data_IF_568387216534
#
_entry.id   IF_568387216534
#
_cell.length_a   1.000
_cell.length_b   1.000
_cell.length_c   1.000
_cell.angle_alpha   90.00
_cell.angle_beta   90.00
_cell.angle_gamma   90.00
#
_symmetry.space_group_name_H-M   'P 1'
#
loop_
_entity.id
_entity.type
_entity.pdbx_description
1 polymer ?
#
# COMPACT_ATOMS: atom_id res chain seq x y z
N UNK A 1 -39.12 12.88 -18.99
CA UNK A 1 -38.45 12.41 -17.98
C UNK A 1 -38.59 13.86 -16.68
N UNK A 2 -39.35 13.95 -15.42
CA UNK A 2 -38.83 14.36 -14.26
C UNK A 2 -39.89 14.56 -13.33
N UNK A 3 -40.47 13.62 -12.60
CA UNK A 3 -40.79 13.47 -11.72
C UNK A 3 -39.94 12.58 -10.49
N UNK A 4 -38.91 12.91 -10.04
CA UNK A 4 -38.53 12.21 -8.76
C UNK A 4 -39.05 12.87 -7.90
N UNK A 5 -39.83 12.12 -7.00
CA UNK A 5 -40.41 12.08 -5.48
C UNK A 5 -39.46 12.58 -4.36
N UNK A 6 -38.08 12.16 -4.68
CA UNK A 6 -36.86 12.74 -3.81
C UNK A 6 -36.29 13.97 -4.03
N UNK A 7 -36.28 14.55 -3.19
CA UNK A 7 -35.27 15.75 -3.81
C UNK A 7 -33.86 16.04 -2.74
N UNK A 8 -33.02 16.27 -3.78
CA UNK A 8 -32.19 16.18 -2.96
C UNK A 8 -31.75 16.38 -1.81
N UNK A 9 -30.61 16.20 -0.73
CA UNK A 9 -30.35 17.04 0.31
C UNK A 9 -29.42 17.91 0.06
N UNK A 10 -29.86 18.97 0.82
CA UNK A 10 -29.08 20.36 0.37
C UNK A 10 -28.48 21.05 1.63
N UNK A 11 -27.51 21.63 1.30
CA UNK A 11 -26.75 22.11 2.85
C UNK A 11 -26.31 23.49 2.50
N UNK A 12 -25.90 24.18 3.75
CA UNK A 12 -25.69 25.38 3.54
C UNK A 12 -24.75 26.20 4.46
N UNK A 13 -23.44 26.05 4.26
CA UNK A 13 -22.68 26.51 5.32
C UNK A 13 -22.69 27.90 5.47
N UNK A 14 -22.74 27.93 7.07
CA UNK A 14 -22.49 29.50 7.53
C UNK A 14 -21.61 29.64 8.72
N UNK A 15 -20.89 31.08 8.92
CA UNK A 15 -20.06 30.95 9.76
C UNK A 15 -20.35 31.79 11.34
N UNK A 16 -22.13 31.71 10.83
CA UNK A 16 -22.22 32.62 12.55
C UNK A 16 -23.97 31.82 12.54
N UNK A 17 -24.49 31.24 13.57
CA UNK A 17 -25.92 31.15 13.85
C UNK A 17 -26.78 31.86 13.81
N UNK A 18 -27.74 31.95 13.17
CA UNK A 18 -28.85 32.53 13.07
C UNK A 18 -29.58 31.93 13.15
N UNK A 19 -30.73 31.33 14.39
CA UNK A 19 -31.49 30.61 14.90
C UNK A 19 -33.39 30.93 14.10
N UNK A 20 -33.16 31.90 13.65
CA UNK A 20 -34.99 32.42 12.64
C UNK A 20 -34.20 31.63 11.72
N UNK A 21 -33.32 31.83 11.17
CA UNK A 21 -32.60 31.60 9.67
C UNK A 21 -32.38 30.26 9.46
N UNK A 22 -31.58 29.30 10.08
CA UNK A 22 -31.64 28.11 10.86
C UNK A 22 -33.16 27.36 10.40
N UNK A 23 -34.09 27.89 11.32
CA UNK A 23 -35.23 27.54 10.97
C UNK A 23 -35.97 27.49 9.63
N UNK A 24 -36.15 28.65 9.34
CA UNK A 24 -36.48 28.78 8.17
C UNK A 24 -36.04 28.36 6.85
N UNK A 25 -34.35 27.82 6.94
CA UNK A 25 -34.10 26.59 5.73
C UNK A 25 -34.29 25.47 6.21
N UNK A 26 -34.20 24.79 7.32
CA UNK A 26 -34.83 23.62 7.30
C UNK A 26 -36.17 23.25 7.24
N UNK A 27 -36.86 24.50 7.17
CA UNK A 27 -38.31 23.63 7.14
C UNK A 27 -38.38 23.89 5.37
N UNK A 28 -37.23 24.60 4.51
CA UNK A 28 -37.30 24.25 3.21
C UNK A 28 -36.28 22.92 2.40
N UNK A 29 -36.11 22.24 3.68
CA UNK A 29 -35.35 20.89 3.79
C UNK A 29 -33.85 21.72 3.26
N UNK A 30 -33.32 22.73 3.59
CA UNK A 30 -31.80 22.80 3.46
C UNK A 30 -30.96 22.86 5.04
N UNK A 31 -30.30 21.85 5.21
CA UNK A 31 -29.40 21.68 6.39
C UNK A 31 -28.26 22.62 6.65
N UNK A 32 -28.42 23.19 8.11
CA UNK A 32 -27.22 24.52 8.07
C UNK A 32 -26.13 23.98 8.64
N UNK A 33 -24.95 24.17 8.50
CA UNK A 33 -23.65 23.42 9.03
C UNK A 33 -23.02 24.92 9.23
N UNK A 34 -22.77 24.99 10.33
CA UNK A 34 -21.87 26.18 11.09
C UNK A 34 -20.70 25.86 11.52
N UNK A 35 -20.05 26.59 11.28
CA UNK A 35 -18.38 26.31 11.29
C UNK A 35 -17.99 27.32 12.66
N UNK A 36 -18.11 26.81 13.77
CA UNK A 36 -17.12 26.87 14.33
C UNK A 36 -15.83 26.96 14.88
N UNK A 37 -15.11 25.84 14.46
CA UNK A 37 -13.53 25.02 14.64
C UNK A 37 -12.87 26.21 14.02
N UNK A 38 -11.44 26.71 14.43
CA UNK A 38 -10.84 27.21 14.30
C UNK A 38 -9.73 26.46 14.83
N UNK A 39 -9.17 25.19 15.39
CA UNK A 39 -7.95 24.75 15.59
C UNK A 39 -6.85 25.22 14.89
N UNK A 40 -6.98 24.67 13.14
CA UNK A 40 -5.49 25.18 12.48
C UNK A 40 -5.95 26.93 12.38
N UNK A 41 -4.73 27.31 12.46
CA UNK A 41 -5.16 29.00 12.89
C UNK A 41 -3.74 29.72 11.71
N UNK A 42 -3.45 28.90 10.34
CA UNK A 42 -2.87 29.70 9.34
C UNK A 42 -2.84 31.10 8.90
N UNK A 43 -3.88 31.68 9.29
CA UNK A 43 -3.90 32.50 8.58
C UNK A 43 -4.38 34.00 9.71
N UNK A 44 -3.42 33.42 10.66
CA UNK A 44 -2.92 34.63 12.47
C UNK A 44 -4.61 34.96 12.99
N UNK A 45 -4.91 36.44 13.01
CA UNK A 45 -6.21 36.25 13.49
C UNK A 45 -7.59 36.28 12.65
N UNK A 46 -7.46 36.11 11.38
CA UNK A 46 -8.63 35.94 10.63
C UNK A 46 -9.11 34.61 10.74
N UNK A 47 -10.64 35.30 11.54
CA UNK A 47 -11.47 34.49 12.26
C UNK A 47 -11.79 33.58 10.83
N UNK A 48 -12.56 34.17 9.99
CA UNK A 48 -13.23 33.70 8.87
C UNK A 48 -12.46 32.98 8.43
N UNK A 49 -11.02 33.09 7.39
CA UNK A 49 -10.16 32.34 7.39
C UNK A 49 -10.07 30.86 7.76
N UNK A 50 -9.42 31.40 9.22
CA UNK A 50 -9.54 29.57 9.60
C UNK A 50 -10.53 29.04 9.83
N UNK A 51 -11.67 29.64 10.24
CA UNK A 51 -13.22 28.76 9.97
C UNK A 51 -12.82 27.69 8.47
N UNK A 52 -13.08 28.42 7.61
CA UNK A 52 -13.14 28.12 6.15
C UNK A 52 -11.64 27.36 5.67
N UNK A 53 -10.97 26.98 6.52
CA UNK A 53 -9.41 26.54 6.14
C UNK A 53 -9.89 25.01 7.20
N UNK A 54 -10.32 25.35 8.55
CA UNK A 54 -10.08 24.19 9.22
C UNK A 54 -11.26 23.19 8.57
N UNK A 55 -12.09 23.98 8.25
CA UNK A 55 -13.47 23.06 7.51
C UNK A 55 -13.13 21.95 6.48
N UNK A 56 -12.41 22.89 5.40
CA UNK A 56 -11.93 22.68 4.01
C UNK A 56 -10.81 21.76 4.51
N UNK A 57 -10.02 21.32 5.41
CA UNK A 57 -8.94 20.77 5.64
C UNK A 57 -9.61 19.74 6.29
N UNK A 58 -10.45 19.40 7.31
CA UNK A 58 -10.99 18.51 8.00
C UNK A 58 -11.71 17.76 7.09
N UNK A 59 -12.11 18.20 6.29
CA UNK A 59 -13.17 17.26 4.62
C UNK A 59 -11.96 16.65 4.08
N UNK A 60 -10.79 16.43 3.73
CA UNK A 60 -9.61 15.82 3.32
C UNK A 60 -8.30 15.18 4.21
N UNK A 61 -8.92 15.33 5.87
CA UNK A 61 -8.13 14.54 6.62
C UNK A 61 -8.93 13.64 7.61
N UNK A 62 -8.87 12.51 7.42
CA UNK A 62 -10.56 11.66 8.28
C UNK A 62 -9.55 11.76 9.83
N UNK A 63 -8.27 12.14 9.85
CA UNK A 63 -7.55 11.88 11.30
C UNK A 63 -8.14 13.26 12.30
N UNK A 64 -8.49 14.20 11.28
CA UNK A 64 -9.07 15.45 12.04
C UNK A 64 -10.64 15.34 12.48
N UNK A 65 -11.55 14.41 12.12
CA UNK A 65 -12.86 14.18 12.62
C UNK A 65 -12.98 13.53 14.15
N UNK A 66 -13.37 14.39 14.69
CA UNK A 66 -13.81 14.02 16.17
C UNK A 66 -14.66 12.84 16.77
N UNK A 67 -15.83 12.56 15.71
CA UNK A 67 -16.85 11.71 15.61
C UNK A 67 -16.70 10.80 14.72
N UNK A 68 -15.48 9.89 15.13
CA UNK A 68 -15.26 8.77 14.25
C UNK A 68 -15.94 7.44 14.67
N UNK A 69 -16.95 6.77 14.24
CA UNK A 69 -17.81 5.60 14.73
C UNK A 69 -15.99 4.74 14.81
N UNK A 70 -16.14 3.57 15.23
CA UNK A 70 -14.69 2.00 15.68
C UNK A 70 -14.81 1.74 14.20
N UNK A 71 -15.81 1.76 13.33
CA UNK A 71 -15.79 1.46 12.66
C UNK A 71 -14.75 2.14 11.15
N UNK A 72 -15.24 3.16 11.19
CA UNK A 72 -14.62 4.28 10.14
C UNK A 72 -13.69 3.92 10.52
N UNK A 73 -12.69 4.27 11.75
CA UNK A 73 -11.24 4.38 12.14
C UNK A 73 -10.63 3.26 11.82
N UNK A 74 -11.14 2.06 11.53
CA UNK A 74 -10.85 0.71 11.11
C UNK A 74 -10.61 0.62 10.09
N UNK A 75 -11.57 1.08 9.19
CA UNK A 75 -11.67 1.15 7.79
C UNK A 75 -11.04 2.17 7.25
N UNK A 76 -10.50 3.26 8.23
CA UNK A 76 -9.83 3.94 7.06
C UNK A 76 -8.07 3.64 7.79
N UNK A 77 -7.69 3.31 8.56
CA UNK A 77 -6.46 2.79 9.07
C UNK A 77 -6.26 1.45 7.60
N UNK A 78 -7.38 0.59 7.75
CA UNK A 78 -7.47 -0.88 6.56
C UNK A 78 -6.85 0.26 5.14
N UNK A 79 -7.29 0.85 4.70
CA UNK A 79 -7.45 2.23 3.36
C UNK A 79 -6.00 2.35 2.71
N UNK A 80 -5.04 2.75 4.20
CA UNK A 80 -3.93 3.03 4.13
C UNK A 80 -2.76 2.17 3.53
N UNK A 81 -3.30 0.73 3.74
CA UNK A 81 -2.70 -0.58 3.69
C UNK A 81 -3.23 -0.98 2.59
N UNK A 82 -4.43 -0.87 2.16
CA UNK A 82 -5.21 -1.75 1.08
C UNK A 82 -4.07 -1.66 0.05
N UNK A 83 -3.55 -1.54 -0.71
CA UNK A 83 -2.71 -1.55 -2.16
C UNK A 83 -1.54 -2.22 -1.88
N UNK A 84 -1.08 -2.92 -0.83
CA UNK A 84 -0.69 -3.80 -0.51
C UNK A 84 -1.21 -5.43 -0.41
N UNK A 85 -2.12 -5.18 -0.52
CA UNK A 85 -3.05 -6.75 -0.34
C UNK A 85 -2.66 -7.38 -1.25
N UNK A 86 -2.71 -7.01 -2.97
CA UNK A 86 -2.30 -7.66 -4.21
C UNK A 86 -0.96 -8.11 -4.75
N UNK A 87 0.25 -7.84 -3.62
CA UNK A 87 1.22 -8.36 -3.83
C UNK A 87 1.62 -9.46 -2.56
N UNK A 88 2.62 -10.47 -3.35
CA UNK A 88 2.54 -11.58 -2.69
C UNK A 88 3.67 -11.07 -1.34
N UNK A 89 4.82 -10.73 -1.40
CA UNK A 89 5.44 -10.81 -0.70
C UNK A 89 5.35 -8.57 0.02
N UNK A 90 5.37 -8.70 0.87
CA UNK A 90 5.06 -7.29 1.58
C UNK A 90 6.29 -7.05 2.49
N UNK A 91 6.83 -6.06 2.38
CA UNK A 91 8.46 -5.94 3.40
C UNK A 91 7.68 -4.67 4.39
N UNK A 92 8.23 -4.75 5.95
CA UNK A 92 7.68 -4.01 6.96
C UNK A 92 8.15 -2.94 6.85
N UNK A 93 8.65 -2.81 6.25
CA UNK A 93 9.26 -0.96 6.01
C UNK A 93 7.86 -0.73 5.22
N UNK A 94 7.65 -0.98 3.75
CA UNK A 94 6.45 -0.60 2.88
C UNK A 94 4.98 -0.26 4.01
N UNK A 95 4.99 -0.75 4.81
CA UNK A 95 3.67 -1.00 6.15
C UNK A 95 4.34 0.21 6.58
N UNK A 96 4.96 0.36 7.02
CA UNK A 96 5.34 1.65 7.84
C UNK A 96 5.58 2.76 7.67
N UNK A 97 6.02 2.57 6.52
CA UNK A 97 6.00 3.90 5.13
C UNK A 97 4.25 4.49 4.64
N UNK A 98 3.28 3.52 4.55
CA UNK A 98 1.79 3.57 4.59
C UNK A 98 1.35 3.95 5.60
N UNK A 99 1.71 4.04 6.55
CA UNK A 99 0.85 4.35 8.15
C UNK A 99 1.68 5.70 8.21
N UNK A 100 2.75 5.83 8.35
CA UNK A 100 3.93 6.89 8.63
C UNK A 100 3.75 7.14 10.62
N UNK A 101 4.25 8.52 10.97
CA UNK A 101 4.17 8.27 12.30
C UNK A 101 4.11 6.81 13.39
N UNK A 102 5.35 5.79 12.74
CA UNK A 102 5.04 4.71 13.27
C UNK A 102 6.32 4.08 13.06
N UNK A 103 6.36 2.86 13.50
CA UNK A 103 8.10 2.02 13.77
C UNK A 103 7.91 0.98 13.80
N UNK A 104 8.91 -0.04 13.94
CA UNK A 104 9.24 -1.24 13.99
C UNK A 104 9.60 -1.42 15.68
N UNK A 105 9.17 -2.02 16.54
CA UNK A 105 10.36 -2.69 17.75
C UNK A 105 10.12 -3.84 17.57
N UNK A 106 12.09 -4.25 17.65
CA UNK A 106 12.19 -5.70 17.34
C UNK A 106 12.52 -6.38 19.12
N UNK A 107 11.98 -7.34 18.91
CA UNK A 107 11.88 -8.15 20.69
C UNK A 107 12.63 -9.58 20.07
N UNK A 108 13.38 -10.12 20.88
CA UNK A 108 13.80 -11.63 20.89
C UNK A 108 13.36 -12.72 22.11
N UNK A 109 12.02 -13.43 21.65
CA UNK A 109 11.58 -14.51 22.31
C UNK A 109 11.03 -15.44 21.17
N UNK A 110 11.79 -16.13 21.36
CA UNK A 110 12.14 -17.81 20.88
C UNK A 110 12.12 -17.09 19.07
N UNK A 111 13.00 -16.47 18.96
CA UNK A 111 13.75 -15.52 17.66
C UNK A 111 13.28 -14.04 17.69
N UNK A 112 13.84 -13.48 16.37
CA UNK A 112 13.10 -12.12 16.11
C UNK A 112 12.44 -11.57 15.98
N UNK A 113 11.64 -10.69 16.34
CA UNK A 113 10.08 -10.93 16.10
C UNK A 113 9.76 -8.91 15.84
N UNK A 114 9.34 -8.76 14.95
CA UNK A 114 9.10 -6.93 14.88
C UNK A 114 7.80 -7.01 15.04
N UNK A 115 7.25 -5.73 15.90
CA UNK A 115 6.21 -5.25 16.59
C UNK A 115 5.84 -4.15 15.78
N UNK A 116 4.79 -3.64 15.16
CA UNK A 116 4.23 -2.55 14.66
C UNK A 116 4.22 -1.59 16.18
N UNK A 117 4.68 -0.28 16.14
CA UNK A 117 4.61 0.82 17.18
C UNK A 117 4.36 2.48 16.33
N UNK A 118 3.31 2.76 16.99
CA UNK A 118 2.88 4.22 16.48
C UNK A 118 3.79 4.85 17.52
N UNK A 119 3.93 6.32 17.17
CA UNK A 119 4.44 7.06 17.66
C UNK A 119 3.34 8.15 18.79
N UNK A 120 3.76 8.59 20.00
CA UNK A 120 3.08 9.26 20.60
C UNK A 120 3.49 11.07 20.25
N UNK A 121 4.78 11.02 21.47
CA UNK A 121 5.26 11.97 21.53
C UNK A 121 6.59 11.95 20.80
N UNK A 122 7.46 11.05 20.23
CA UNK A 122 8.55 10.74 19.62
C UNK A 122 8.53 12.31 18.65
N UNK A 123 9.91 12.96 18.39
CA UNK A 123 9.95 13.51 17.29
C UNK A 123 10.54 12.99 16.51
N UNK A 124 9.74 12.99 15.29
CA UNK A 124 10.09 11.83 13.83
C UNK A 124 10.55 13.31 12.63
N UNK A 125 12.33 13.03 12.35
CA UNK A 125 12.15 14.08 11.47
C UNK A 125 11.98 14.31 9.93
N UNK A 126 10.84 12.80 9.67
CA UNK A 126 10.50 13.13 8.28
C UNK A 126 9.07 13.27 8.24
N UNK A 127 8.12 13.14 9.24
CA UNK A 127 6.91 13.71 9.50
C UNK A 127 6.70 13.49 10.52
N UNK A 128 6.34 14.98 11.38
CA UNK A 128 5.31 15.18 12.80
C UNK A 128 4.49 15.58 12.43
N UNK A 129 3.43 14.73 12.31
CA UNK A 129 2.00 15.02 12.33
C UNK A 129 1.15 13.96 13.35
N UNK A 130 1.13 15.69 14.57
CA UNK A 130 0.61 15.68 15.73
C UNK A 130 -1.03 14.76 15.76
N UNK A 131 -2.20 15.38 14.86
CA UNK A 131 -3.38 14.81 14.67
C UNK A 131 -3.58 13.70 13.80
N UNK A 132 -2.65 13.04 13.29
CA UNK A 132 -2.24 11.50 13.20
C UNK A 132 -2.05 10.50 13.76
N UNK A 133 -1.60 11.26 14.86
CA UNK A 133 -0.73 10.25 16.47
C UNK A 133 -2.14 10.62 17.30
N UNK A 134 -3.05 11.13 17.73
CA UNK A 134 -4.07 11.19 18.27
C UNK A 134 -5.01 10.26 17.37
N UNK A 135 -4.69 10.13 15.87
CA UNK A 135 -6.09 9.31 15.41
C UNK A 135 -5.76 7.97 15.76
N UNK A 136 -4.12 7.48 15.53
CA UNK A 136 -3.79 6.02 16.15
C UNK A 136 -4.21 5.90 17.23
N UNK A 137 -3.91 6.77 18.36
CA UNK A 137 -3.83 6.58 19.60
C UNK A 137 -5.42 6.13 19.63
N UNK A 138 -6.70 6.63 19.16
CA UNK A 138 -8.28 6.02 19.05
C UNK A 138 -7.93 4.81 18.66
N UNK A 139 -7.50 4.30 17.53
CA UNK A 139 -7.48 2.80 17.02
C UNK A 139 -6.65 1.81 18.44
N UNK A 140 -5.01 2.73 19.08
CA UNK A 140 -4.64 1.29 19.90
C UNK A 140 -5.63 1.76 20.81
N UNK A 141 -6.51 2.58 21.07
CA UNK A 141 -7.97 2.29 21.72
C UNK A 141 -9.18 1.07 22.01
N UNK A 142 -9.08 1.18 20.55
CA UNK A 142 -9.93 -0.23 19.88
C UNK A 142 -9.57 -1.27 20.17
N UNK A 143 -8.20 -1.61 20.16
CA UNK A 143 -7.50 -2.65 20.08
C UNK A 143 -6.97 -2.99 21.47
N UNK A 144 -7.04 -2.35 22.45
CA UNK A 144 -6.88 -2.29 23.92
C UNK A 144 -7.97 -3.34 24.38
N UNK A 145 -9.41 -3.00 23.99
CA UNK A 145 -10.54 -3.47 24.07
C UNK A 145 -10.86 -4.98 23.74
N UNK A 146 -10.58 -6.07 24.36
CA UNK A 146 -11.06 -7.40 24.04
C UNK A 146 -12.44 -7.48 23.30
N UNK A 147 -13.17 -6.95 23.55
CA UNK A 147 -14.64 -6.78 23.19
C UNK A 147 -14.71 -6.40 22.06
N UNK A 148 -13.86 -5.41 21.58
CA UNK A 148 -14.18 -4.29 20.53
C UNK A 148 -13.19 -4.95 19.59
N UNK A 149 -12.25 -5.84 19.91
CA UNK A 149 -11.88 -6.59 18.79
C UNK A 149 -12.08 -7.84 18.03
N UNK A 150 -13.31 -8.52 19.56
CA UNK A 150 -13.97 -9.34 18.61
C UNK A 150 -15.27 -9.55 17.76
N UNK A 151 -15.68 -7.95 18.27
CA UNK A 151 -16.96 -7.46 17.70
C UNK A 151 -16.50 -7.11 16.00
N UNK A 152 -15.57 -6.14 15.99
CA UNK A 152 -14.80 -5.64 14.61
C UNK A 152 -13.64 -6.75 13.99
N UNK A 153 -13.61 -8.36 14.34
CA UNK A 153 -13.18 -9.20 13.85
C UNK A 153 -12.82 -9.32 12.37
N UNK A 154 -14.08 -9.17 11.84
CA UNK A 154 -14.18 -8.94 10.56
C UNK A 154 -12.99 -8.07 9.73
N UNK A 155 -13.46 -7.60 10.00
CA UNK A 155 -12.73 -5.74 9.82
C UNK A 155 -10.46 -5.96 9.72
N UNK A 156 -10.70 -6.00 10.84
CA UNK A 156 -9.64 -6.33 11.62
C UNK A 156 -8.55 -7.26 11.02
N UNK A 157 -9.05 -8.20 10.47
CA UNK A 157 -8.41 -9.60 9.85
C UNK A 157 -7.94 -9.24 8.30
N UNK A 158 -8.37 -8.36 7.58
CA UNK A 158 -8.26 -7.90 6.49
C UNK A 158 -6.75 -7.22 6.27
N UNK A 159 -6.54 -6.05 7.80
CA UNK A 159 -5.42 -5.33 8.12
C UNK A 159 -4.26 -6.79 8.54
N UNK A 160 -4.66 -6.99 9.19
CA UNK A 160 -4.29 -8.34 10.20
C UNK A 160 -3.35 -9.37 9.10
N UNK A 161 -4.28 -9.73 7.96
CA UNK A 161 -3.54 -10.48 7.06
C UNK A 161 -2.69 -9.56 6.23
N UNK A 162 -2.90 -8.01 6.23
CA UNK A 162 -1.32 -7.56 5.67
C UNK A 162 -0.21 -7.51 6.68
N UNK A 163 -0.28 -7.31 7.59
CA UNK A 163 0.94 -7.36 8.46
C UNK A 163 1.71 -8.70 8.30
N UNK A 164 0.36 -9.48 8.98
CA UNK A 164 1.27 -10.87 8.63
C UNK A 164 2.16 -11.13 7.02
N UNK A 165 1.73 -10.97 6.20
CA UNK A 165 2.57 -10.96 5.21
C UNK A 165 3.97 -10.13 5.09
N UNK A 166 3.81 -9.28 5.85
CA UNK A 166 4.74 -8.20 6.12
C UNK A 166 5.83 -8.93 7.53
N UNK A 167 5.71 -9.77 7.74
CA UNK A 167 6.42 -10.32 9.14
C UNK A 167 6.31 -9.92 10.05
N UNK A 168 5.26 -8.98 10.42
CA UNK A 168 4.94 -8.23 11.17
C UNK A 168 4.52 -9.21 12.56
N UNK A 169 4.78 -8.91 13.81
CA UNK A 169 4.26 -10.13 14.53
C UNK A 169 3.10 -9.32 15.74
N UNK A 170 2.77 -8.26 16.01
CA UNK A 170 1.75 -7.53 16.57
C UNK A 170 2.10 -6.45 16.39
N UNK A 171 1.15 -6.19 17.36
CA UNK A 171 1.12 -4.20 17.44
C UNK A 171 0.66 -3.80 18.58
N UNK A 172 2.00 -3.10 19.28
CA UNK A 172 2.55 -2.26 20.47
C UNK A 172 1.03 -1.96 20.97
N UNK A 173 0.23 -1.60 21.91
CA UNK A 173 -0.65 -1.50 22.92
C UNK A 173 -0.52 0.13 23.36
N UNK A 174 1.07 0.09 23.82
CA UNK A 174 0.74 1.30 25.26
C UNK A 174 2.05 1.31 24.82
N UNK A 175 2.21 3.40 26.00
CA UNK A 175 3.47 3.61 25.43
C UNK A 175 4.79 2.73 26.13
N UNK A 176 4.44 2.26 27.23
CA UNK A 176 5.71 1.09 28.19
C UNK A 176 5.99 0.30 26.88
N UNK A 177 5.26 -0.24 26.53
CA UNK A 177 5.86 -1.16 25.17
C UNK A 177 5.92 -2.28 26.00
N UNK A 178 4.84 -2.61 27.16
CA UNK A 178 4.59 -3.81 27.90
C UNK A 178 3.29 -4.57 27.29
N UNK A 179 2.33 -4.22 26.29
CA UNK A 179 1.36 -4.80 26.01
C UNK A 179 1.26 -4.38 24.63
N UNK A 180 0.76 -6.14 24.41
CA UNK A 180 0.79 -5.71 22.23
C UNK A 180 -0.42 -6.96 22.04
N UNK A 181 -1.20 -6.82 20.95
CA UNK A 181 -1.69 -7.31 20.64
C UNK A 181 -1.16 -8.55 19.33
N UNK A 182 -1.14 -9.66 19.45
CA UNK A 182 -0.70 -10.29 18.89
C UNK A 182 -1.43 -10.81 17.17
N UNK A 183 -0.77 -10.93 16.17
CA UNK A 183 -1.59 -11.54 15.19
C UNK A 183 -2.28 -12.70 14.83
N UNK A 184 -1.51 -13.42 15.93
CA UNK A 184 -2.63 -14.97 15.94
C UNK A 184 -3.81 -14.59 17.16
N UNK A 185 -3.96 -13.64 17.44
CA UNK A 185 -5.25 -13.57 18.13
C UNK A 185 -6.22 -13.12 17.46
N UNK A 186 -5.83 -12.37 16.92
CA UNK A 186 -7.06 -11.76 15.90
C UNK A 186 -7.25 -12.88 14.02
N UNK A 187 -6.29 -13.50 13.37
CA UNK A 187 -6.18 -14.22 12.49
C UNK A 187 -5.57 -15.78 13.65
N UNK A 188 -6.63 -16.70 13.48
CA UNK A 188 -6.24 -18.21 13.47
C UNK A 188 -4.74 -18.30 12.37
N UNK A 189 -4.15 -19.83 13.19
CA UNK A 189 -2.80 -20.09 12.80
C UNK A 189 -2.76 -20.56 11.41
N UNK A 190 -4.01 -21.10 11.08
CA UNK A 190 -4.82 -21.51 9.90
C UNK A 190 -4.52 -21.25 9.06
N UNK A 191 -4.31 -19.79 8.84
CA UNK A 191 -4.27 -18.67 8.09
C UNK A 191 -3.19 -18.97 7.54
N UNK A 192 -2.91 -20.28 6.42
CA UNK A 192 -1.31 -20.66 6.09
C UNK A 192 -0.95 -19.55 4.59
N UNK A 193 -0.34 -17.91 5.60
CA UNK A 193 0.17 -17.28 4.51
C UNK A 193 1.76 -18.39 4.08
N UNK A 194 1.25 -19.04 2.58
CA UNK A 194 3.07 -19.44 2.41
C UNK A 194 3.37 -18.28 2.21
N UNK A 195 4.95 -18.41 3.17
CA UNK A 195 5.96 -17.67 3.16
C UNK A 195 6.48 -17.97 1.45
N UNK A 196 6.54 -16.91 1.05
CA UNK A 196 6.82 -17.10 -0.71
C UNK A 196 8.42 -17.88 -0.67
N UNK A 197 7.67 -18.88 -1.88
CA UNK A 197 8.93 -19.44 -2.36
C UNK A 197 10.17 -18.83 -3.25
N UNK A 198 9.61 -16.60 -2.91
CA UNK A 198 10.76 -16.15 -3.53
C UNK A 198 11.37 -15.70 -2.80
N UNK A 199 11.45 -15.80 -1.22
CA UNK A 199 12.67 -15.73 -0.63
C UNK A 199 13.37 -16.86 0.25
N UNK A 200 12.97 -17.85 -0.40
CA UNK A 200 13.52 -19.51 -0.41
C UNK A 200 14.54 -19.77 -1.38
N UNK A 201 15.65 -19.33 -1.08
CA UNK A 201 16.66 -19.62 -1.86
C UNK A 201 17.10 -21.31 -1.85
N UNK A 202 16.30 -22.27 -1.82
CA UNK A 202 16.08 -23.35 -2.07
C UNK A 202 15.98 -23.20 -3.82
N UNK A 203 16.77 -24.11 -4.54
CA UNK A 203 17.00 -23.40 -5.44
C UNK A 203 17.03 -25.16 -6.67
N UNK A 204 16.70 -25.91 -5.36
CA UNK A 204 16.46 -27.23 -6.07
C UNK A 204 15.16 -28.57 -6.20
N UNK A 205 14.25 -27.31 -6.29
CA UNK A 205 12.95 -27.72 -6.74
C UNK A 205 13.06 -27.71 -8.37
N UNK A 206 13.03 -28.71 -9.21
CA UNK A 206 14.07 -29.21 -10.47
C UNK A 206 12.85 -28.51 -10.66
N UNK A 207 13.05 -27.84 -12.19
CA UNK A 207 12.65 -27.15 -13.00
C UNK A 207 12.65 -28.31 -14.33
N UNK A 208 11.29 -29.13 -14.07
CA UNK A 208 11.53 -30.03 -15.62
C UNK A 208 10.31 -29.08 -16.46
N UNK A 209 10.56 -28.47 -17.18
CA UNK A 209 9.96 -27.85 -18.05
C UNK A 209 9.10 -28.47 -18.90
N UNK A 210 8.58 -29.04 -18.32
CA UNK A 210 7.10 -30.02 -19.38
C UNK A 210 6.32 -28.78 -19.29
N UNK A 211 5.75 -28.43 -21.07
CA UNK A 211 5.05 -27.80 -21.29
C UNK A 211 3.71 -27.96 -20.67
N UNK A 212 3.19 -26.90 -19.59
CA UNK A 212 1.32 -27.44 -19.22
C UNK A 212 0.77 -27.28 -19.83
N UNK A 213 0.17 -28.80 -21.01
CA UNK A 213 -0.82 -28.84 -21.84
C UNK A 213 -2.13 -28.60 -21.19
N UNK A 214 -2.40 -27.68 -19.80
CA UNK A 214 -3.72 -26.60 -19.75
C UNK A 214 -2.82 -25.87 -18.71
N UNK A 215 -4.22 -25.06 -19.39
CA UNK A 215 -4.00 -23.50 -18.69
C UNK A 215 -4.20 -23.98 -17.13
N UNK A 216 -3.23 -23.64 -16.46
CA UNK A 216 -3.28 -23.44 -14.89
C UNK A 216 -2.96 -21.95 -14.75
N UNK A 217 -3.73 -21.76 -13.91
CA UNK A 217 -4.66 -19.97 -13.70
C UNK A 217 -2.95 -19.58 -12.73
N UNK A 218 -2.13 -19.67 -12.82
CA UNK A 218 -0.90 -18.92 -11.99
C UNK A 218 0.25 -19.81 -12.81
N UNK A 219 0.87 -18.69 -13.53
CA UNK A 219 2.34 -18.89 -14.29
C UNK A 219 3.21 -18.29 -12.86
N UNK A 220 3.78 -19.65 -12.46
CA UNK A 220 4.69 -19.32 -11.28
C UNK A 220 5.95 -18.98 -11.55
N UNK A 221 5.82 -17.17 -11.59
CA UNK A 221 7.09 -16.19 -11.68
C UNK A 221 8.12 -16.55 -11.05
N UNK A 222 8.32 -17.59 -9.94
CA UNK A 222 9.39 -18.17 -9.32
C UNK A 222 10.17 -18.67 -10.57
N UNK A 223 9.80 -19.70 -10.95
CA UNK A 223 10.51 -20.40 -12.20
C UNK A 223 11.35 -19.82 -12.89
N UNK A 224 11.08 -18.72 -13.39
CA UNK A 224 12.14 -17.96 -14.61
C UNK A 224 13.53 -17.37 -13.34
N UNK A 225 13.32 -16.94 -12.39
CA UNK A 225 14.51 -16.55 -11.40
C UNK A 225 15.16 -17.87 -10.65
N UNK A 226 14.56 -18.91 -10.54
CA UNK A 226 15.25 -20.31 -10.65
C UNK A 226 16.22 -20.33 -11.82
N UNK A 227 15.55 -20.55 -12.58
CA UNK A 227 16.52 -20.84 -14.12
C UNK A 227 17.78 -19.69 -14.07
N UNK A 228 17.60 -18.11 -14.15
CA UNK A 228 18.37 -17.58 -14.06
C UNK A 228 19.41 -18.17 -12.86
N UNK A 229 19.34 -18.20 -11.72
CA UNK A 229 20.06 -18.25 -10.71
C UNK A 229 21.16 -20.29 -11.12
N UNK A 230 20.46 -20.82 -12.28
CA UNK A 230 20.87 -22.13 -12.34
C UNK A 230 21.96 -21.91 -13.29
N UNK A 231 21.51 -20.59 -14.38
CA UNK A 231 22.28 -20.04 -15.25
C UNK A 231 21.54 -21.18 -16.37
N UNK A 232 20.25 -21.55 -16.71
CA UNK A 232 19.25 -22.12 -17.61
C UNK A 232 18.82 -20.64 -18.15
N UNK A 233 19.70 -20.35 -19.03
CA UNK A 233 19.52 -19.02 -19.48
C UNK A 233 18.06 -18.84 -20.46
N UNK A 234 18.22 -19.47 -21.41
CA UNK A 234 17.36 -20.30 -23.00
C UNK A 234 15.81 -20.63 -22.00
N UNK A 235 15.98 -21.17 -20.98
CA UNK A 235 14.15 -21.55 -20.33
C UNK A 235 13.60 -20.55 -19.97
N UNK A 236 14.81 -19.86 -19.09
CA UNK A 236 14.22 -18.28 -18.39
C UNK A 236 13.60 -17.85 -19.42
N UNK A 237 14.48 -17.39 -20.62
CA UNK A 237 13.86 -16.31 -21.79
C UNK A 237 12.59 -17.25 -22.24
N UNK A 238 12.64 -18.01 -22.37
CA UNK A 238 11.27 -19.06 -23.08
C UNK A 238 10.18 -18.37 -22.02
N UNK A 239 10.39 -18.62 -20.71
CA UNK A 239 9.24 -18.40 -19.58
C UNK A 239 8.42 -17.19 -19.54
N UNK A 240 9.58 -16.06 -19.91
CA UNK A 240 9.38 -14.60 -19.80
C UNK A 240 8.81 -14.09 -21.19
N UNK A 241 9.04 -14.68 -22.56
CA UNK A 241 8.13 -14.44 -23.47
C UNK A 241 6.53 -14.95 -23.80
N UNK A 242 6.31 -16.05 -22.58
CA UNK A 242 4.81 -16.97 -22.68
C UNK A 242 3.98 -15.81 -21.89
N UNK A 243 4.88 -15.48 -20.55
CA UNK A 243 4.36 -14.41 -19.15
C UNK A 243 4.00 -13.20 -19.89
N UNK A 244 4.85 -13.07 -20.97
CA UNK A 244 5.10 -11.40 -21.33
C UNK A 244 3.64 -11.54 -22.52
N UNK A 245 3.61 -12.17 -23.28
CA UNK A 245 2.26 -12.66 -23.79
C UNK A 245 1.15 -12.75 -23.19
N UNK A 246 0.63 -13.02 -22.13
CA UNK A 246 -0.45 -13.31 -21.11
C UNK A 246 -0.62 -11.75 -20.85
N UNK A 247 0.61 -10.94 -20.18
CA UNK A 247 0.33 -9.75 -19.44
C UNK A 247 0.04 -8.46 -20.60
N UNK A 248 0.43 -8.58 -21.59
CA UNK A 248 0.04 -7.92 -22.75
C UNK A 248 -1.90 -7.91 -22.76
N UNK A 249 -2.10 -9.54 -23.10
CA UNK A 249 -3.31 -9.80 -23.29
C UNK A 249 -4.64 -9.39 -21.76
N UNK A 250 -3.71 -9.27 -20.66
CA UNK A 250 -4.68 -8.81 -19.35
C UNK A 250 -4.38 -7.18 -19.09
N UNK A 251 -3.68 -6.76 -20.13
CA UNK A 251 -3.11 -5.17 -20.04
C UNK A 251 -2.68 -4.80 -18.46
N UNK A 252 -1.80 -5.88 -17.88
CA UNK A 252 -1.30 -5.52 -16.74
C UNK A 252 0.20 -4.74 -16.89
N UNK A 253 0.02 -3.73 -16.94
CA UNK A 253 1.08 -2.59 -17.18
C UNK A 253 2.52 -2.81 -16.30
N UNK A 254 2.00 -2.94 -15.00
CA UNK A 254 3.17 -3.14 -14.34
C UNK A 254 4.12 -4.24 -14.00
N UNK A 255 3.45 -5.28 -14.56
CA UNK A 255 4.02 -6.73 -14.78
C UNK A 255 5.01 -6.61 -16.19
N UNK A 256 4.13 -6.03 -17.32
CA UNK A 256 4.57 -6.09 -18.76
C UNK A 256 6.16 -5.34 -18.51
N UNK A 257 6.54 -3.86 -17.88
CA UNK A 257 7.24 -3.36 -17.27
C UNK A 257 8.39 -4.16 -16.41
N UNK A 258 8.06 -5.11 -15.54
CA UNK A 258 8.75 -5.79 -14.82
C UNK A 258 9.48 -6.78 -15.96
N UNK A 259 8.45 -7.57 -16.89
CA UNK A 259 8.98 -8.66 -17.55
C UNK A 259 9.75 -8.33 -19.07
N UNK A 260 9.45 -6.54 -19.40
CA UNK A 260 10.66 -6.65 -20.33
C UNK A 260 11.82 -6.13 -19.94
N UNK A 261 11.91 -5.81 -18.48
CA UNK A 261 13.63 -5.68 -18.16
C UNK A 261 14.38 -6.84 -17.77
N UNK A 262 13.44 -7.87 -17.12
CA UNK A 262 13.88 -9.15 -17.34
C UNK A 262 14.31 -9.68 -18.27
N UNK A 263 13.27 -9.74 -19.32
CA UNK A 263 14.04 -9.93 -20.86
C UNK A 263 15.11 -9.26 -21.25
N UNK A 264 15.32 -8.51 -20.91
CA UNK A 264 16.53 -7.33 -21.35
C UNK A 264 17.91 -7.78 -20.71
N UNK A 265 17.36 -8.10 -19.09
CA UNK A 265 18.63 -8.90 -18.15
C UNK A 265 19.58 -10.35 -18.87
N UNK A 266 18.36 -11.26 -18.96
CA UNK A 266 18.53 -12.53 -19.53
C UNK A 266 18.83 -12.43 -21.12
N UNK A 267 18.54 -11.53 -22.05
CA UNK A 267 19.01 -11.47 -22.99
C UNK A 267 20.36 -10.94 -22.81
N UNK A 268 20.83 -9.85 -22.31
CA UNK A 268 22.54 -9.60 -21.89
C UNK A 268 23.17 -10.94 -22.05
N UNK A 269 22.94 -11.41 -20.49
CA UNK A 269 23.27 -12.55 -20.35
C UNK A 269 23.33 -14.16 -21.67
N UNK A 270 22.79 -13.63 -22.17
CA UNK A 270 22.52 -14.52 -23.79
C UNK A 270 23.55 -14.18 -24.65
N UNK A 271 23.60 -12.87 -25.01
CA UNK A 271 24.26 -12.32 -25.72
C UNK A 271 25.57 -12.30 -25.45
N UNK A 272 25.97 -12.12 -24.33
CA UNK A 272 27.27 -11.76 -23.97
C UNK A 272 28.34 -12.85 -23.03
N UNK A 273 27.44 -13.65 -22.25
CA UNK A 273 27.99 -14.48 -21.70
C UNK A 273 28.93 -15.88 -22.46
N UNK A 274 29.66 -16.42 -22.07
CA UNK A 274 31.01 -17.19 -22.27
C UNK A 274 30.45 -18.24 -22.64
N UNK A 275 29.30 -18.81 -21.84
CA UNK A 275 28.77 -19.93 -22.09
C UNK A 275 27.32 -20.25 -23.32
N UNK A 276 26.91 -19.10 -23.50
CA UNK A 276 25.52 -19.16 -24.33
C UNK A 276 25.67 -19.03 -25.70
N UNK A 277 24.59 -19.26 -26.12
CA UNK A 277 24.47 -19.65 -27.81
C UNK A 277 24.59 -18.10 -28.77
N UNK A 278 25.34 -17.49 -28.51
CA UNK A 278 25.62 -15.81 -28.88
C UNK A 278 24.59 -15.95 -30.43
N UNK A 279 24.89 -16.89 -31.26
CA UNK A 279 24.59 -16.64 -32.51
C UNK A 279 22.90 -16.55 -32.76
N UNK A 280 22.74 -17.07 -31.99
CA UNK A 280 21.00 -16.97 -31.84
C UNK A 280 20.43 -15.74 -31.49
N UNK A 281 20.57 -15.03 -30.69
CA UNK A 281 20.09 -13.96 -30.13
C UNK A 281 20.96 -12.84 -30.02
N UNK A 282 21.87 -12.53 -31.13
CA UNK A 282 22.89 -11.27 -31.11
C UNK A 282 22.32 -10.55 -31.68
N UNK A 283 20.99 -10.70 -32.57
CA UNK A 283 20.17 -10.32 -33.61
C UNK A 283 18.66 -9.75 -33.13
N UNK A 284 18.84 -10.00 -31.81
CA UNK A 284 17.57 -9.63 -31.28
C UNK A 284 17.47 -7.89 -30.60
N UNK A 285 16.54 -7.07 -31.05
CA UNK A 285 17.12 -5.82 -30.27
C UNK A 285 16.45 -5.78 -28.78
N UNK A 286 17.08 -4.87 -27.97
CA UNK A 286 16.64 -4.61 -26.09
C UNK A 286 15.32 -4.03 -26.11
N UNK A 287 14.33 -4.50 -25.59
CA UNK A 287 13.20 -3.59 -25.69
C UNK A 287 13.27 -2.04 -24.51
N UNK A 288 12.94 -1.37 -25.39
CA UNK A 288 12.78 0.44 -25.05
C UNK A 288 11.84 1.15 -24.25
N UNK A 289 11.56 -0.09 -22.71
CA UNK A 289 11.28 0.26 -22.00
C UNK A 289 10.73 1.81 -21.13
N UNK A 290 11.74 2.97 -21.61
CA UNK A 290 11.25 4.30 -21.72
C UNK A 290 10.13 4.72 -22.68
N UNK A 291 10.42 4.04 -24.06
CA UNK A 291 9.93 4.59 -24.83
C UNK A 291 8.23 4.14 -24.91
N UNK A 292 8.22 2.62 -24.35
CA UNK A 292 6.95 1.69 -23.91
C UNK A 292 6.51 2.93 -22.74
N UNK A 293 6.59 3.28 -21.57
CA UNK A 293 6.32 3.93 -20.22
C UNK A 293 5.73 5.24 -20.76
N UNK A 294 6.50 5.97 -22.18
CA UNK A 294 5.94 7.09 -22.48
C UNK A 294 5.05 7.57 -23.72
N UNK A 295 4.20 5.86 -24.12
CA UNK A 295 3.06 6.04 -24.86
C UNK A 295 1.76 5.57 -24.03
N UNK A 296 2.34 5.45 -22.49
CA UNK A 296 1.06 5.16 -22.16
C UNK A 296 0.01 6.52 -21.84
N UNK A 297 -1.05 6.08 -21.09
CA UNK A 297 -2.46 7.11 -21.34
C UNK A 297 -2.12 7.63 -19.65
N UNK A 298 -2.43 8.86 -19.51
CA UNK A 298 -1.50 9.71 -18.64
C UNK A 298 -1.76 8.75 -16.89
N UNK A 299 -3.42 8.08 -16.45
CA UNK A 299 -3.76 7.24 -15.60
C UNK A 299 -2.91 6.39 -15.09
N UNK A 300 -2.84 5.75 -16.60
CA UNK A 300 -1.86 4.40 -16.06
C UNK A 300 -0.61 4.62 -15.80
N UNK A 301 0.23 6.09 -16.58
CA UNK A 301 1.49 6.15 -15.80
C UNK A 301 1.50 6.60 -14.45
N UNK A 302 0.55 7.34 -13.75
CA UNK A 302 0.31 7.68 -12.40
C UNK A 302 0.12 6.44 -11.64
N UNK A 303 -0.05 5.36 -12.45
CA UNK A 303 -0.45 4.10 -11.49
C UNK A 303 1.51 3.31 -11.49
N UNK A 304 1.65 3.16 -12.64
CA UNK A 304 2.92 2.41 -12.81
C UNK A 304 4.28 3.18 -12.23
N UNK A 305 4.40 4.58 -12.05
CA UNK A 305 5.66 5.45 -12.46
C UNK A 305 6.22 4.91 -11.15
N UNK A 306 6.14 4.03 -10.08
CA UNK A 306 6.72 3.42 -8.95
C UNK A 306 7.45 2.42 -8.97
N UNK A 307 6.54 1.68 -10.37
CA UNK A 307 6.96 0.56 -11.06
C UNK A 307 8.55 0.70 -12.26
N UNK A 308 8.17 1.77 -13.18
CA UNK A 308 9.02 2.80 -13.93
C UNK A 308 10.45 2.94 -12.86
N UNK A 309 9.98 3.77 -12.33
CA UNK A 309 11.30 3.99 -11.42
C UNK A 309 12.32 2.63 -11.08
N UNK A 310 11.56 2.05 -10.56
CA UNK A 310 12.50 0.63 -10.10
C UNK A 310 13.03 -0.36 -11.42
N UNK A 311 12.52 -0.26 -12.80
CA UNK A 311 13.32 -1.27 -13.63
C UNK A 311 14.09 -0.04 -14.41
N UNK A 312 14.41 1.65 -14.29
CA UNK A 312 15.08 2.28 -14.58
C UNK A 312 15.75 2.31 -14.01
N UNK A 313 16.08 1.86 -13.02
CA UNK A 313 16.86 2.22 -11.79
C UNK A 313 17.18 3.65 -11.21
N UNK A 314 16.34 4.70 -11.82
CA UNK A 314 16.23 5.95 -11.13
C UNK A 314 16.29 5.98 -9.79
N UNK A 315 15.40 4.88 -9.38
CA UNK A 315 15.44 4.90 -8.04
C UNK A 315 16.94 4.74 -7.07
N UNK A 316 17.42 3.99 -7.67
CA UNK A 316 19.07 3.80 -7.24
C UNK A 316 19.62 4.96 -6.98
N UNK A 317 19.10 5.79 -8.57
CA UNK A 317 20.09 7.02 -8.76
C UNK A 317 19.53 7.98 -7.08
N UNK A 318 18.33 8.03 -7.22
CA UNK A 318 17.80 8.71 -6.41
C UNK A 318 18.30 8.70 -4.66
N UNK A 319 18.33 7.26 -4.19
CA UNK A 319 18.65 6.58 -2.70
C UNK A 319 20.22 7.10 -2.88
N UNK A 320 21.30 6.96 -3.94
CA UNK A 320 22.85 7.42 -3.63
C UNK A 320 22.78 9.05 -3.56
N UNK A 321 22.07 9.81 -4.17
CA UNK A 321 21.68 11.33 -3.78
C UNK A 321 21.05 11.53 -2.46
N UNK A 322 20.61 10.79 -1.86
CA UNK A 322 19.93 10.67 -0.48
C UNK A 322 20.82 10.30 0.61
N UNK A 323 21.69 9.88 0.58
CA UNK A 323 22.68 8.96 1.40
C UNK A 323 23.83 10.11 1.32
N UNK A 324 24.04 11.12 0.69
CA UNK A 324 25.18 12.27 0.22
C UNK A 324 24.51 13.41 0.91
N UNK A 325 23.59 13.89 1.25
CA UNK A 325 23.24 14.82 2.28
C UNK A 325 22.98 14.58 3.59
#
# INVERSE_FOLDING_TARGET
>A
QNHSSVRPPMYLVVFEDIPAQRKYLESHGITTIILTDETIKPFNNNSYSNKLYTFLHSLNSLELCADLDDIEIINAIYSRVRSLQSLNAILAEQVTRCFTNCGLMYIDDNGPKALLHFYDTEVTSNDNNIELRGFYKKFLSILSNDKKVKDYKPHLQKLFFILKKASIYGIVLNDKHDEALLITEVLPNDSLIKIDKEINFNYSEIVTYTRPHKVANSIDKTKKYNCFQLNKYDEAYSIIEEELSEEIRQKDYANILISLFNQNIILNRLKYDFSSNRERYSTLEENKIHELYDNLPRNIKKTVSVIYDLVTFNYLLNLHYTVSS
#
